data_IF_269316502449
#
_entry.id   IF_269316502449
#
_cell.length_a   1.000
_cell.length_b   1.000
_cell.length_c   1.000
_cell.angle_alpha   90.00
_cell.angle_beta   90.00
_cell.angle_gamma   90.00
#
_symmetry.space_group_name_H-M   'P 1'
#
loop_
_entity.id
_entity.type
_entity.pdbx_description
1 polymer ?
#
# COMPACT_ATOMS: atom_id res chain seq x y z
N UNK A 1 22.03 -32.71 11.99
CA UNK A 1 22.43 -32.28 12.99
C UNK A 1 23.41 -30.68 12.80
N UNK A 2 22.80 -29.85 11.91
CA UNK A 2 23.04 -28.33 11.95
C UNK A 2 22.58 -27.43 12.12
N UNK A 3 22.44 -27.15 13.54
CA UNK A 3 21.61 -26.12 14.36
C UNK A 3 22.26 -24.36 13.45
N UNK A 4 21.73 -24.05 12.57
CA UNK A 4 22.17 -22.62 12.39
C UNK A 4 21.81 -21.68 13.25
N UNK A 5 22.88 -21.01 13.85
CA UNK A 5 22.96 -20.43 14.71
C UNK A 5 22.31 -19.22 14.11
N UNK A 6 21.82 -18.59 15.01
CA UNK A 6 21.49 -16.59 14.39
C UNK A 6 22.69 -15.87 13.65
N UNK A 7 22.51 -15.41 12.53
CA UNK A 7 22.87 -14.84 11.87
C UNK A 7 23.89 -13.20 12.99
N UNK A 8 25.31 -13.46 13.81
CA UNK A 8 25.57 -12.32 14.53
C UNK A 8 25.47 -11.24 12.92
N UNK A 9 24.58 -10.42 14.30
CA UNK A 9 24.63 -8.99 13.07
C UNK A 9 25.74 -8.39 13.77
N UNK A 10 26.76 -7.47 12.71
CA UNK A 10 28.43 -6.92 13.52
C UNK A 10 27.67 -6.07 14.24
N UNK A 11 28.79 -5.76 15.47
CA UNK A 11 28.42 -5.27 16.25
C UNK A 11 28.49 -3.30 16.04
N UNK A 12 28.99 -3.52 14.96
CA UNK A 12 29.68 -1.54 14.92
C UNK A 12 28.69 -1.64 13.79
N UNK A 13 27.62 -2.51 12.83
CA UNK A 13 26.65 -1.77 12.43
C UNK A 13 25.39 -1.58 13.44
N UNK A 14 25.18 -2.44 14.49
CA UNK A 14 24.39 -2.39 15.35
C UNK A 14 24.18 -1.14 16.04
N UNK A 15 25.47 0.02 16.98
CA UNK A 15 25.48 0.74 17.44
C UNK A 15 25.04 2.22 16.39
N UNK A 16 25.82 2.00 15.00
CA UNK A 16 25.07 2.91 14.14
C UNK A 16 23.63 3.01 13.72
N UNK A 17 22.87 1.83 14.24
CA UNK A 17 21.80 1.87 13.65
C UNK A 17 21.03 2.76 15.22
N UNK A 18 21.53 2.40 16.27
CA UNK A 18 21.36 2.58 17.50
C UNK A 18 21.20 4.27 17.43
N UNK A 19 22.19 4.79 16.90
CA UNK A 19 22.71 5.87 16.95
C UNK A 19 21.63 7.27 16.11
N UNK A 20 21.42 6.14 14.89
CA UNK A 20 20.84 7.09 13.75
C UNK A 20 18.84 7.05 14.46
N UNK A 21 18.59 6.13 14.86
CA UNK A 21 17.52 5.58 15.84
C UNK A 21 17.33 7.36 16.88
N UNK A 22 18.94 7.45 17.57
CA UNK A 22 18.47 8.21 18.74
C UNK A 22 18.44 10.01 18.00
N UNK A 23 18.94 9.77 16.49
CA UNK A 23 19.06 10.89 15.67
C UNK A 23 17.71 11.60 14.91
N UNK A 24 16.78 10.32 15.37
CA UNK A 24 15.37 10.84 14.66
C UNK A 24 14.41 11.39 15.90
N UNK A 25 15.08 11.01 17.13
CA UNK A 25 14.30 11.62 18.48
C UNK A 25 14.79 13.26 18.80
N UNK A 26 16.00 13.41 18.22
CA UNK A 26 16.71 14.50 18.63
C UNK A 26 15.65 15.94 18.57
N UNK A 27 16.01 16.83 19.64
CA UNK A 27 14.93 17.65 19.64
C UNK A 27 14.80 18.80 18.84
N UNK A 28 14.01 18.94 17.37
CA UNK A 28 14.24 20.55 16.88
C UNK A 28 14.55 21.67 17.36
N UNK A 29 14.78 21.60 18.93
CA UNK A 29 14.84 22.99 20.01
C UNK A 29 16.00 22.95 20.53
N UNK A 30 16.88 21.49 20.00
CA UNK A 30 18.50 21.88 21.32
C UNK A 30 19.44 22.37 19.35
N UNK A 31 19.02 22.00 18.54
CA UNK A 31 19.88 22.54 17.07
C UNK A 31 19.40 24.38 17.01
N UNK A 32 18.05 24.83 17.53
CA UNK A 32 17.56 25.80 17.64
C UNK A 32 18.34 27.20 18.32
N UNK A 33 19.69 26.24 19.33
CA UNK A 33 20.17 27.34 20.63
C UNK A 33 22.01 26.78 20.00
N UNK A 34 22.04 25.97 19.03
CA UNK A 34 23.48 25.64 19.13
C UNK A 34 23.70 25.45 17.49
N UNK A 35 23.71 26.80 16.68
CA UNK A 35 24.58 26.74 15.70
C UNK A 35 23.79 26.33 13.63
N UNK A 36 23.54 27.32 13.50
CA UNK A 36 22.63 27.21 12.44
C UNK A 36 23.71 26.54 10.90
N UNK A 37 23.87 25.57 11.45
CA UNK A 37 25.27 24.83 10.48
C UNK A 37 25.35 23.46 11.14
N UNK A 38 24.38 22.55 11.94
CA UNK A 38 23.88 21.48 11.89
C UNK A 38 23.17 20.84 10.98
N UNK A 39 23.89 19.89 10.09
CA UNK A 39 22.62 19.35 9.35
C UNK A 39 21.67 18.56 10.10
N UNK A 40 20.51 18.65 8.92
CA UNK A 40 19.10 18.31 9.69
C UNK A 40 19.53 16.61 10.00
N UNK A 41 19.85 16.23 11.58
CA UNK A 41 20.08 15.14 11.95
C UNK A 41 18.91 13.77 11.61
N UNK A 42 18.03 14.36 11.71
CA UNK A 42 16.56 13.42 11.33
C UNK A 42 16.25 13.25 9.97
N UNK A 43 16.58 13.93 9.47
CA UNK A 43 16.54 13.52 7.57
C UNK A 43 17.29 12.98 6.93
N UNK A 44 18.65 13.06 7.98
CA UNK A 44 20.00 12.47 7.20
C UNK A 44 19.25 10.71 8.20
N UNK A 45 18.71 10.77 8.97
CA UNK A 45 18.49 9.66 9.63
C UNK A 45 17.68 8.64 9.12
N UNK A 46 16.07 9.47 9.04
CA UNK A 46 15.04 8.92 7.92
C UNK A 46 15.88 8.53 6.47
N UNK A 47 16.97 8.54 5.71
CA UNK A 47 17.73 8.34 4.51
C UNK A 47 17.95 7.17 4.70
N UNK A 48 19.37 7.35 6.05
CA UNK A 48 20.15 6.08 6.20
C UNK A 48 19.44 4.71 6.63
N UNK A 49 18.46 4.78 7.94
CA UNK A 49 17.17 4.23 8.23
C UNK A 49 16.46 3.29 7.22
N UNK A 50 15.80 4.30 6.40
CA UNK A 50 14.99 3.99 5.13
C UNK A 50 15.76 2.11 4.14
N UNK A 51 16.73 2.70 4.02
CA UNK A 51 18.05 1.80 3.03
C UNK A 51 18.18 0.59 4.09
N UNK A 52 18.52 0.59 5.66
CA UNK A 52 18.50 -0.51 6.02
C UNK A 52 16.96 -1.45 6.35
N UNK A 53 16.04 -1.02 6.34
CA UNK A 53 14.94 -1.73 6.54
C UNK A 53 14.90 -3.14 6.09
N UNK A 54 15.63 -3.32 5.11
CA UNK A 54 15.43 -4.83 4.09
C UNK A 54 16.60 -5.61 5.16
N UNK A 55 17.82 -5.17 5.40
CA UNK A 55 18.77 -5.90 5.87
C UNK A 55 19.04 -6.08 7.67
N UNK A 56 18.02 -5.44 8.14
CA UNK A 56 17.90 -5.40 9.75
C UNK A 56 16.62 -5.72 9.93
N UNK A 57 16.30 -6.96 10.67
CA UNK A 57 15.11 -7.54 10.83
C UNK A 57 14.44 -7.54 11.92
N UNK A 58 15.21 -6.84 13.04
CA UNK A 58 15.02 -6.40 14.18
C UNK A 58 14.96 -4.87 14.14
N UNK A 59 14.41 -4.18 13.20
CA UNK A 59 14.42 -2.56 13.13
C UNK A 59 13.18 -2.40 13.23
N UNK A 60 11.63 -3.00 13.07
CA UNK A 60 10.70 -2.59 13.41
C UNK A 60 10.24 -2.92 14.66
N UNK A 61 10.67 -3.91 15.46
CA UNK A 61 10.70 -3.47 16.87
C UNK A 61 11.34 -2.50 17.95
N UNK A 62 12.36 -2.40 17.48
CA UNK A 62 13.79 -1.26 17.71
C UNK A 62 12.79 0.22 17.21
N UNK A 63 12.46 0.49 16.24
CA UNK A 63 11.32 1.71 16.00
C UNK A 63 10.46 2.35 16.92
N UNK A 64 9.39 0.82 17.03
CA UNK A 64 8.23 0.73 17.85
C UNK A 64 8.27 1.15 19.03
N UNK A 65 9.47 0.47 20.30
CA UNK A 65 9.95 0.49 21.36
C UNK A 65 10.61 1.46 21.82
N UNK A 66 11.58 1.97 20.98
CA UNK A 66 12.74 3.44 21.16
C UNK A 66 11.34 4.43 21.46
N UNK A 67 11.76 5.31 22.94
CA UNK A 67 11.25 6.11 22.74
C UNK A 67 11.29 7.05 21.86
N UNK A 68 9.77 8.14 21.83
CA UNK A 68 9.69 9.12 20.81
C UNK A 68 9.74 8.52 19.20
N UNK A 69 9.97 7.56 18.91
CA UNK A 69 10.51 7.49 17.52
C UNK A 69 8.84 7.69 16.68
N UNK A 70 8.30 6.49 16.94
CA UNK A 70 6.64 6.77 16.48
C UNK A 70 5.93 8.28 16.81
N UNK A 71 6.24 9.15 17.43
CA UNK A 71 5.93 10.50 17.81
C UNK A 71 6.77 10.91 16.32
N UNK A 72 7.94 11.28 16.28
CA UNK A 72 8.75 12.05 15.07
C UNK A 72 8.21 11.59 14.02
N UNK A 73 7.83 10.16 13.51
CA UNK A 73 7.99 9.75 12.67
C UNK A 73 6.49 10.48 11.83
N UNK A 74 5.68 10.60 12.80
CA UNK A 74 4.25 10.97 12.86
C UNK A 74 4.03 12.41 12.83
N UNK A 75 5.31 12.55 13.33
CA UNK A 75 5.33 14.22 12.76
C UNK A 75 5.34 14.77 11.38
N UNK A 76 6.81 13.91 11.09
CA UNK A 76 6.86 14.64 8.94
C UNK A 76 5.84 14.20 8.57
N UNK A 77 4.66 13.29 8.86
CA UNK A 77 3.43 13.47 8.27
C UNK A 77 2.83 14.35 8.44
N UNK A 78 2.49 14.96 9.97
CA UNK A 78 1.52 16.02 9.42
C UNK A 78 2.07 17.32 9.51
N UNK A 79 3.74 17.68 9.26
CA UNK A 79 3.98 18.68 8.54
C UNK A 79 3.91 18.77 7.44
N UNK A 80 3.64 17.82 6.45
CA UNK A 80 3.26 17.63 4.95
C UNK A 80 2.11 18.20 5.42
N UNK A 81 0.66 18.16 5.84
CA UNK A 81 -0.57 18.54 5.86
C UNK A 81 -0.80 19.88 5.01
N UNK A 82 0.22 20.86 5.94
CA UNK A 82 -0.68 22.32 4.96
C UNK A 82 0.02 22.04 3.52
N UNK A 83 0.88 21.54 3.04
CA UNK A 83 1.31 21.77 1.32
C UNK A 83 0.52 20.86 0.69
N UNK A 84 -0.60 20.22 1.30
CA UNK A 84 -1.48 19.04 0.45
C UNK A 84 -2.60 19.82 -0.54
N UNK A 85 -3.17 21.04 0.35
CA UNK A 85 -4.24 22.00 -0.14
C UNK A 85 -3.99 23.52 0.19
N UNK A 86 -3.00 24.36 -0.48
CA UNK A 86 -3.19 24.02 -1.48
C UNK A 86 -1.74 23.23 -2.19
N UNK A 87 -1.70 22.57 -3.41
CA UNK A 87 -0.58 21.54 -3.65
C UNK A 87 0.94 21.88 -4.25
N UNK A 88 0.92 22.49 -3.16
CA UNK A 88 2.65 23.19 -2.99
C UNK A 88 3.69 22.23 -2.29
N UNK A 89 3.45 20.49 -2.33
CA UNK A 89 4.60 19.83 -2.20
C UNK A 89 5.74 19.79 -2.94
N UNK A 90 6.78 20.47 -2.62
CA UNK A 90 8.17 20.47 -2.87
C UNK A 90 8.48 18.77 -3.28
N UNK A 91 9.50 18.32 -4.49
CA UNK A 91 10.35 17.06 -4.08
C UNK A 91 11.24 16.81 -3.06
N UNK A 92 11.51 17.57 -1.73
CA UNK A 92 12.62 17.51 -1.60
C UNK A 92 11.55 16.86 -0.03
N UNK A 93 10.77 17.83 0.29
CA UNK A 93 9.58 17.52 1.35
C UNK A 93 8.73 16.04 0.77
N UNK A 94 8.30 15.79 -0.44
CA UNK A 94 8.07 13.93 -0.57
C UNK A 94 9.07 13.45 -0.59
N UNK A 95 10.41 13.51 -0.67
CA UNK A 95 11.56 12.74 -0.54
C UNK A 95 11.57 12.67 0.72
N UNK A 96 11.75 13.57 2.12
CA UNK A 96 12.00 13.04 3.37
C UNK A 96 10.76 12.63 3.73
N UNK A 97 9.40 13.06 3.68
CA UNK A 97 8.03 12.14 4.50
C UNK A 97 8.27 10.90 3.98
N UNK A 98 8.22 10.36 2.67
CA UNK A 98 8.59 8.80 1.85
C UNK A 98 9.31 8.18 2.89
N UNK A 99 10.71 8.59 3.31
CA UNK A 99 11.51 8.13 4.10
C UNK A 99 11.01 8.09 5.73
N UNK A 100 10.34 8.69 5.93
CA UNK A 100 9.75 7.90 7.39
C UNK A 100 8.09 6.58 6.63
N UNK A 101 7.79 7.11 6.18
CA UNK A 101 6.49 6.34 5.30
C UNK A 101 7.49 5.02 5.04
N UNK A 102 8.38 4.65 4.62
CA UNK A 102 9.04 3.75 4.40
C UNK A 102 9.75 2.58 5.97
N UNK A 103 9.80 3.79 7.10
CA UNK A 103 9.99 3.49 8.36
C UNK A 103 8.79 2.64 8.59
N UNK A 104 7.64 3.56 8.54
CA UNK A 104 6.50 2.85 8.52
C UNK A 104 5.86 1.52 8.16
N UNK A 105 6.15 1.41 6.86
CA UNK A 105 5.68 0.57 6.22
C UNK A 105 6.84 -0.67 6.57
N UNK A 106 7.84 -0.57 7.21
CA UNK A 106 8.53 -1.43 7.87
C UNK A 106 8.07 -2.04 8.92
N UNK A 107 7.43 -1.34 9.95
CA UNK A 107 6.83 -1.45 11.20
C UNK A 107 5.29 -2.24 10.96
N UNK A 108 4.48 -1.64 9.83
CA UNK A 108 3.23 -2.40 9.27
C UNK A 108 3.78 -3.75 8.65
N UNK A 109 4.81 -3.92 8.60
CA UNK A 109 5.42 -5.36 7.55
C UNK A 109 5.43 -6.36 8.93
N UNK A 110 6.32 -6.09 9.59
CA UNK A 110 6.58 -7.05 10.85
C UNK A 110 5.75 -7.85 11.87
N UNK A 111 5.87 -9.29 12.00
CA UNK A 111 4.52 -9.27 13.15
C UNK A 111 4.64 -8.73 14.07
N UNK A 112 5.33 -8.43 15.42
CA UNK A 112 5.03 -7.96 16.56
C UNK A 112 5.08 -6.79 16.75
N UNK A 113 4.93 -5.86 15.72
CA UNK A 113 4.34 -4.29 15.79
C UNK A 113 3.47 -4.14 14.85
N UNK A 114 2.67 -5.14 13.84
CA UNK A 114 1.63 -4.86 12.90
C UNK A 114 0.45 -4.55 13.59
N UNK A 115 -0.02 -5.62 15.00
CA UNK A 115 -0.99 -5.36 15.74
C UNK A 115 -1.47 -4.11 16.51
N UNK A 116 0.15 -3.40 16.71
CA UNK A 116 0.38 -2.21 17.73
C UNK A 116 -0.20 -1.13 17.06
N UNK A 117 0.60 -1.34 15.67
CA UNK A 117 0.68 0.17 14.29
C UNK A 117 -0.77 -0.19 14.03
N UNK A 118 -1.39 -1.64 13.75
CA UNK A 118 -3.07 -1.08 13.47
C UNK A 118 -4.01 -0.49 14.66
N UNK A 119 -3.77 -0.73 16.28
CA UNK A 119 -4.59 -0.33 17.41
C UNK A 119 -4.17 0.99 17.53
N UNK A 120 -3.37 1.64 17.16
CA UNK A 120 -2.49 3.06 16.91
C UNK A 120 -3.37 4.01 16.17
N UNK A 121 -4.43 3.54 15.21
CA UNK A 121 -5.30 4.25 14.29
C UNK A 121 -4.06 4.74 13.04
N UNK A 122 -2.27 4.40 13.05
CA UNK A 122 -1.54 4.84 12.20
C UNK A 122 -2.50 4.90 10.43
N UNK A 123 -2.72 3.91 10.24
CA UNK A 123 -3.23 4.56 8.69
C UNK A 123 -4.05 5.21 8.23
N UNK A 124 -4.71 6.00 9.45
CA UNK A 124 -5.62 7.63 9.23
C UNK A 124 -4.80 8.57 8.90
N UNK A 125 -3.42 8.58 9.49
CA UNK A 125 -2.47 9.55 9.12
C UNK A 125 -2.13 9.74 7.31
N UNK A 126 -2.42 8.58 6.86
CA UNK A 126 -1.99 8.14 5.61
C UNK A 126 -3.17 9.11 4.36
N UNK A 127 -4.33 8.84 4.94
CA UNK A 127 -5.41 9.38 3.97
C UNK A 127 -5.58 10.51 3.51
N UNK A 128 -5.17 11.21 4.04
CA UNK A 128 -4.94 12.77 3.58
C UNK A 128 -4.41 12.61 2.20
N UNK A 129 -3.34 11.72 2.49
CA UNK A 129 -2.21 11.75 1.14
C UNK A 129 -2.52 10.75 -0.06
N UNK A 130 -3.16 9.59 0.24
CA UNK A 130 -4.28 8.81 -0.70
C UNK A 130 -5.09 9.88 -1.34
N UNK A 131 -5.47 10.79 -0.41
CA UNK A 131 -7.00 11.58 -1.63
C UNK A 131 -6.62 12.70 -2.34
N UNK A 132 -5.29 12.82 -2.13
CA UNK A 132 -4.33 14.00 -3.11
C UNK A 132 -4.89 13.72 -4.55
N UNK A 133 -4.95 14.84 -5.60
CA UNK A 133 -5.79 14.31 -7.07
C UNK A 133 -4.48 15.07 -7.53
N UNK A 134 -3.67 15.69 -7.49
CA UNK A 134 -2.09 16.38 -8.16
C UNK A 134 -1.60 15.58 -9.01
N UNK A 135 -0.87 14.99 -9.98
CA UNK A 135 -0.19 15.09 -10.48
C UNK A 135 1.07 14.73 -10.94
N UNK A 136 1.88 15.82 -9.94
CA UNK A 136 3.23 16.38 -10.11
C UNK A 136 4.09 14.73 -9.52
N UNK A 137 5.53 14.76 -9.79
CA UNK A 137 6.21 13.70 -9.26
C UNK A 137 6.48 13.44 -7.77
N UNK A 138 6.10 14.59 -7.29
CA UNK A 138 5.84 14.71 -5.68
C UNK A 138 4.77 13.99 -5.40
N UNK A 139 3.44 14.29 -5.88
CA UNK A 139 2.36 13.51 -5.20
C UNK A 139 1.85 12.24 -5.75
N UNK A 140 2.94 12.35 -6.43
CA UNK A 140 2.16 10.28 -7.36
C UNK A 140 3.67 10.00 -6.56
N UNK A 141 4.37 10.05 -6.23
CA UNK A 141 5.84 9.58 -5.18
C UNK A 141 5.06 9.44 -3.79
N UNK A 142 4.78 10.43 -3.13
CA UNK A 142 3.66 10.57 -1.94
C UNK A 142 2.97 9.29 -1.84
N UNK A 143 1.79 9.35 -2.79
CA UNK A 143 0.39 8.71 -2.84
C UNK A 143 1.14 7.10 -3.20
N UNK A 144 1.89 6.30 -3.73
CA UNK A 144 2.71 5.33 -3.58
C UNK A 144 3.45 4.89 -2.82
N UNK A 145 4.04 5.31 -2.20
CA UNK A 145 5.17 5.04 -0.82
C UNK A 145 4.01 4.69 0.44
N UNK A 146 2.76 5.32 0.32
CA UNK A 146 1.66 5.87 1.59
C UNK A 146 0.65 4.37 1.05
N UNK A 147 0.31 3.59 -0.19
CA UNK A 147 -0.31 2.57 -0.63
C UNK A 147 0.82 1.65 -0.45
N UNK A 148 2.23 1.49 -0.20
CA UNK A 148 3.16 0.50 0.11
C UNK A 148 2.80 0.18 1.13
N UNK A 149 2.44 1.27 2.23
CA UNK A 149 2.32 0.67 4.25
C UNK A 149 1.39 0.31 3.70
N UNK A 150 -0.31 0.50 3.28
CA UNK A 150 -1.19 -0.32 3.34
C UNK A 150 -1.19 -1.32 2.73
N UNK A 151 -0.34 -1.61 1.80
CA UNK A 151 -0.19 -2.58 0.99
C UNK A 151 0.67 -3.93 2.02
N UNK A 152 1.51 -3.49 2.84
CA UNK A 152 2.49 -4.04 3.72
C UNK A 152 1.38 -4.89 5.08
N UNK A 153 0.52 -3.84 5.32
CA UNK A 153 -0.74 -4.30 6.03
C UNK A 153 -1.39 -5.85 5.52
N UNK A 154 -1.66 -5.22 4.53
CA UNK A 154 -2.87 -6.38 3.65
C UNK A 154 -2.10 -7.67 3.29
N UNK A 155 -0.77 -7.88 3.31
CA UNK A 155 -0.17 -9.05 2.70
C UNK A 155 -0.10 -9.98 3.23
N UNK A 156 -0.60 -10.04 4.57
CA UNK A 156 -0.69 -11.15 6.05
C UNK A 156 -1.51 -12.31 5.60
N UNK A 157 -2.72 -11.34 5.11
CA UNK A 157 -3.79 -12.10 5.36
C UNK A 157 -4.94 -12.24 6.62
N UNK A 158 -4.96 -11.45 7.33
CA UNK A 158 -5.06 -10.97 8.54
C UNK A 158 -6.65 -10.48 8.35
N UNK A 159 -7.98 -11.02 8.55
CA UNK A 159 -9.30 -10.61 8.83
C UNK A 159 -9.32 -9.24 9.39
N UNK A 160 -8.40 -9.19 10.95
CA UNK A 160 -8.22 -7.85 11.74
C UNK A 160 -8.02 -6.43 10.63
N UNK A 161 -6.65 -6.58 10.17
CA UNK A 161 -6.58 -5.54 9.23
C UNK A 161 -7.68 -5.38 8.30
N UNK A 162 -8.37 -6.17 7.60
CA UNK A 162 -9.61 -6.43 6.64
C UNK A 162 -10.48 -5.40 6.92
N UNK A 163 -11.18 -5.80 8.34
CA UNK A 163 -12.11 -5.25 9.29
C UNK A 163 -11.71 -3.78 9.50
N UNK A 164 -10.44 -3.34 9.88
CA UNK A 164 -10.43 -1.93 10.67
C UNK A 164 -10.27 -1.14 8.96
N UNK A 165 -9.95 -1.66 7.72
CA UNK A 165 -9.47 -1.02 6.33
C UNK A 165 -11.18 -0.68 5.66
N UNK A 166 -12.15 -1.81 6.11
CA UNK A 166 -13.76 -1.63 5.60
C UNK A 166 -14.27 -0.59 6.94
N UNK A 167 -13.50 -0.53 7.81
CA UNK A 167 -14.09 0.89 8.67
C UNK A 167 -13.94 2.09 8.78
N UNK A 168 -13.11 2.32 7.98
CA UNK A 168 -12.27 3.64 7.69
C UNK A 168 -12.47 4.47 6.25
N UNK A 169 -12.98 3.47 5.14
CA UNK A 169 -13.38 4.11 3.58
C UNK A 169 -11.92 4.09 3.20
N UNK A 170 -11.28 2.84 3.11
CA UNK A 170 -10.46 2.64 2.17
C UNK A 170 -10.45 2.25 0.81
N UNK A 171 -11.79 1.47 0.52
CA UNK A 171 -12.07 1.43 -0.63
C UNK A 171 -12.51 2.79 -1.36
N UNK A 172 -13.19 3.32 -1.54
CA UNK A 172 -13.09 4.80 -2.00
C UNK A 172 -11.94 5.42 -2.48
N UNK A 173 -10.59 5.33 -1.39
CA UNK A 173 -9.43 5.88 -2.06
C UNK A 173 -8.61 5.01 -3.05
N UNK A 174 -8.90 4.09 -2.90
CA UNK A 174 -8.05 2.85 -3.88
C UNK A 174 -9.13 2.79 -4.85
N UNK A 175 -10.20 2.53 -5.30
CA UNK A 175 -11.00 3.42 -6.52
C UNK A 175 -10.42 4.16 -7.24
N UNK A 176 -10.22 5.31 -6.28
CA UNK A 176 -9.63 6.82 -7.34
C UNK A 176 -8.81 6.48 -7.77
N UNK A 177 -7.50 5.80 -7.03
CA UNK A 177 -6.39 5.70 -7.37
C UNK A 177 -5.78 4.35 -8.59
N UNK A 178 -6.71 3.49 -8.75
CA UNK A 178 -7.33 2.67 -9.77
C UNK A 178 -7.47 3.12 -11.05
N UNK A 179 -8.67 4.10 -10.71
CA UNK A 179 -8.63 4.81 -12.00
C UNK A 179 -8.43 5.78 -12.64
N UNK A 180 -7.59 7.06 -11.84
CA UNK A 180 -6.36 7.92 -12.05
C UNK A 180 -4.85 7.77 -12.33
N UNK A 181 -4.50 6.89 -11.26
CA UNK A 181 -3.32 6.95 -10.77
C UNK A 181 -2.26 6.70 -11.62
N UNK A 182 -0.63 7.04 -11.54
CA UNK A 182 0.25 6.02 -12.26
C UNK A 182 0.42 4.30 -12.39
N UNK A 183 0.79 4.00 -13.47
CA UNK A 183 0.27 2.10 -13.53
C UNK A 183 1.22 1.79 -12.25
N UNK A 184 1.93 2.11 -11.04
CA UNK A 184 2.83 1.37 -9.93
C UNK A 184 1.31 2.07 -9.25
N UNK A 185 1.18 3.47 -8.88
CA UNK A 185 -0.01 3.41 -7.74
C UNK A 185 -1.07 2.61 -8.22
N UNK A 186 -1.70 2.09 -9.47
CA UNK A 186 -2.90 1.49 -9.62
C UNK A 186 -2.80 0.02 -9.70
N UNK A 187 -1.20 -0.20 -9.74
CA UNK A 187 -1.14 -1.83 -9.34
C UNK A 187 -1.40 -2.31 -8.21
N UNK A 188 -0.83 -1.15 -6.48
CA UNK A 188 -0.95 -1.26 -5.60
C UNK A 188 -1.85 -1.45 -5.16
N UNK A 189 -3.02 0.00 -5.53
CA UNK A 189 -4.28 -0.04 -5.13
C UNK A 189 -5.26 -1.01 -5.93
N UNK A 190 -5.16 -1.58 -6.42
CA UNK A 190 -5.94 -3.01 -7.07
C UNK A 190 -5.07 -4.08 -6.15
N UNK A 191 -4.16 -4.14 -5.79
CA UNK A 191 -3.39 -5.48 -4.73
C UNK A 191 -4.27 -5.46 -3.81
N UNK A 192 -4.75 -4.17 -2.95
CA UNK A 192 -5.62 -4.00 -1.99
C UNK A 192 -6.40 -4.23 -1.70
N UNK A 193 -7.50 -3.58 -2.94
CA UNK A 193 -8.76 -4.39 -3.39
C UNK A 193 -8.93 -5.46 -3.29
N UNK A 194 -7.58 -6.51 -4.15
CA UNK A 194 -7.66 -7.99 -4.65
C UNK A 194 -7.73 -8.18 -3.15
N UNK A 195 -6.89 -7.98 -1.93
CA UNK A 195 -6.67 -8.68 -0.37
C UNK A 195 -7.97 -8.39 0.36
N UNK A 196 -8.64 -7.39 -0.04
CA UNK A 196 -9.82 -6.97 0.63
C UNK A 196 -11.31 -8.36 0.15
N UNK A 197 -11.13 -8.52 -0.93
CA UNK A 197 -12.05 -9.10 -1.71
C UNK A 197 -11.41 -10.47 -1.51
N UNK A 198 -10.55 -11.07 -1.25
CA UNK A 198 -9.83 -12.50 -0.79
C UNK A 198 -10.69 -12.51 0.71
N UNK A 199 -10.85 -11.92 1.71
CA UNK A 199 -11.58 -12.14 2.82
C UNK A 199 -13.32 -12.00 2.51
N UNK A 200 -13.83 -13.13 3.28
CA UNK A 200 -14.89 -13.10 3.36
C UNK A 200 -15.88 -11.79 4.18
N UNK A 201 -15.38 -11.37 4.82
CA UNK A 201 -16.05 -9.94 5.02
C UNK A 201 -16.05 -8.70 4.00
N UNK A 202 -14.43 -8.81 3.38
CA UNK A 202 -14.42 -7.81 2.41
C UNK A 202 -15.44 -8.26 1.12
N UNK A 203 -15.45 -9.05 0.33
CA UNK A 203 -16.33 -9.52 -0.27
C UNK A 203 -17.35 -9.21 0.05
N UNK A 204 -18.21 -9.73 1.29
CA UNK A 204 -19.46 -9.48 1.74
C UNK A 204 -19.66 -8.41 1.87
N UNK A 205 -19.15 -7.12 2.17
CA UNK A 205 -18.92 -5.69 2.34
C UNK A 205 -19.32 -5.34 0.94
N UNK A 206 -18.43 -5.68 -0.07
CA UNK A 206 -18.42 -5.24 -1.36
C UNK A 206 -19.49 -5.41 -2.18
N UNK A 207 -20.48 -6.90 -1.87
CA UNK A 207 -21.42 -7.25 -2.41
C UNK A 207 -22.67 -6.86 -1.71
N UNK A 208 -22.24 -5.99 -0.35
CA UNK A 208 -23.87 -6.24 0.31
C UNK A 208 -24.86 -5.03 -0.34
N UNK A 209 -24.24 -4.30 -1.20
CA UNK A 209 -25.64 -2.83 -1.52
C UNK A 209 -24.77 -3.24 -3.31
N UNK A 210 -26.20 -2.98 -3.97
CA UNK A 210 -25.66 -2.36 -5.61
C UNK A 210 -24.87 -1.41 -5.85
N UNK A 211 -24.94 -0.52 -5.22
CA UNK A 211 -24.22 0.96 -5.39
C UNK A 211 -23.21 0.44 -4.97
N UNK A 212 -22.28 -0.18 -4.15
CA UNK A 212 -20.80 -0.54 -3.89
C UNK A 212 -19.95 -1.56 -4.67
N UNK A 213 -21.11 -2.15 -5.12
CA UNK A 213 -20.51 -3.86 -6.19
C UNK A 213 -20.78 -2.60 -7.59
N UNK A 214 -21.17 -2.14 -7.72
CA UNK A 214 -21.15 -0.76 -9.17
C UNK A 214 -20.02 -0.56 -8.80
N UNK A 215 -19.70 0.43 -8.04
CA UNK A 215 -18.50 1.24 -8.35
C UNK A 215 -17.51 0.46 -8.22
N UNK A 216 -17.03 -0.67 -7.49
CA UNK A 216 -16.00 -1.29 -8.35
C UNK A 216 -15.96 -1.60 -9.15
N UNK A 217 -17.19 -2.31 -9.54
CA UNK A 217 -17.28 -3.03 -11.02
C UNK A 217 -16.93 -1.85 -11.92
N UNK A 218 -17.81 -1.01 -12.24
CA UNK A 218 -16.85 0.23 -12.90
C UNK A 218 -16.05 0.68 -13.36
N UNK A 219 -15.34 0.93 -11.83
CA UNK A 219 -13.39 1.17 -12.24
C UNK A 219 -12.95 -0.30 -12.65
N UNK A 220 -13.18 -1.51 -12.29
CA UNK A 220 -12.45 -2.60 -12.90
C UNK A 220 -12.76 -2.82 -14.96
N UNK A 221 -13.91 -2.05 -15.01
CA UNK A 221 -14.56 -2.49 -16.23
C UNK A 221 -13.59 -0.97 -17.05
N UNK A 222 -13.38 0.11 -16.16
CA UNK A 222 -12.53 1.01 -16.92
C UNK A 222 -10.98 0.78 -17.40
N UNK A 223 -10.65 0.12 -16.22
CA UNK A 223 -9.30 -0.69 -15.91
C UNK A 223 -9.28 -1.74 -17.37
N UNK A 224 -9.97 -2.71 -17.61
CA UNK A 224 -9.79 -3.50 -18.82
C UNK A 224 -9.73 -2.78 -19.81
N UNK A 225 -10.51 -1.82 -20.27
CA UNK A 225 -11.00 -1.07 -21.34
C UNK A 225 -9.34 -0.15 -21.54
N UNK A 226 -8.78 -0.06 -20.81
CA UNK A 226 -6.93 0.68 -20.73
C UNK A 226 -6.02 -0.33 -21.09
N UNK A 227 -6.43 -1.55 -20.59
CA UNK A 227 -5.50 -2.87 -20.50
C UNK A 227 -5.36 -3.17 -21.87
N UNK A 228 -6.67 -3.08 -22.95
CA UNK A 228 -6.44 -3.08 -23.80
C UNK A 228 -5.51 -2.61 -24.69
N UNK A 229 -5.22 -1.27 -24.77
CA UNK A 229 -3.95 -1.08 -25.29
C UNK A 229 -2.82 -1.03 -24.67
N UNK A 230 -3.17 -0.72 -22.96
CA UNK A 230 -1.28 -1.10 -22.29
C UNK A 230 -0.67 -2.40 -22.59
N UNK A 231 -1.54 -3.31 -22.82
CA UNK A 231 -1.32 -4.40 -22.36
C UNK A 231 -0.36 -4.86 -20.92
N UNK A 232 -0.36 -4.14 -19.73
CA UNK A 232 -0.06 -4.56 -18.64
C UNK A 232 -0.81 -5.38 -18.42
N UNK A 233 0.52 -7.04 -17.88
CA UNK A 233 0.07 -8.00 -17.41
C UNK A 233 -0.25 -8.22 -16.48
N UNK A 234 0.74 -7.03 -15.31
CA UNK A 234 0.62 -6.97 -14.11
C UNK A 234 -1.01 -6.88 -13.61
N UNK A 235 -1.26 -6.03 -13.71
CA UNK A 235 -2.52 -5.33 -13.72
C UNK A 235 -4.00 -5.90 -14.23
N UNK A 236 -3.61 -6.23 -15.60
CA UNK A 236 -4.75 -7.62 -15.95
C UNK A 236 -4.81 -8.95 -15.08
N UNK A 237 -3.49 -9.56 -14.27
CA UNK A 237 -3.49 -10.13 -13.38
C UNK A 237 -4.78 -9.96 -12.10
N UNK A 238 -4.17 -8.97 -11.60
CA UNK A 238 -5.23 -8.76 -10.38
C UNK A 238 -6.81 -8.29 -10.87
N UNK A 239 -6.87 -7.83 -12.05
CA UNK A 239 -8.23 -7.34 -12.71
C UNK A 239 -9.02 -8.59 -12.88
N UNK A 240 -8.54 -9.70 -13.45
CA UNK A 240 -8.81 -11.27 -13.50
C UNK A 240 -9.35 -11.81 -11.94
N UNK A 241 -8.57 -11.73 -11.48
CA UNK A 241 -8.35 -12.18 -10.13
C UNK A 241 -9.79 -11.34 -9.10
N UNK A 242 -9.52 -10.07 -8.98
CA UNK A 242 -11.01 -9.41 -8.99
C UNK A 242 -12.13 -9.96 -9.24
N UNK A 243 -12.61 -9.94 -10.45
CA UNK A 243 -13.82 -10.48 -10.97
C UNK A 243 -13.73 -12.35 -10.22
N UNK A 244 -12.89 -12.88 -10.79
CA UNK A 244 -12.85 -13.80 -9.99
C UNK A 244 -13.89 -14.26 -8.74
N UNK A 245 -12.91 -13.46 -7.93
CA UNK A 245 -13.46 -13.19 -6.53
C UNK A 245 -14.84 -12.78 -6.53
N UNK A 246 -15.61 -11.91 -7.15
CA UNK A 246 -16.46 -11.52 -7.34
C UNK A 246 -17.73 -12.62 -7.63
N UNK A 247 -16.95 -13.47 -8.32
CA UNK A 247 -17.60 -14.34 -8.85
C UNK A 247 -18.01 -15.14 -7.61
N UNK A 248 -17.92 -15.22 -6.86
CA UNK A 248 -18.08 -16.25 -6.22
C UNK A 248 -19.40 -15.91 -5.00
N UNK A 249 -19.73 -14.68 -4.76
CA UNK A 249 -20.87 -13.94 -4.61
C UNK A 249 -22.09 -14.07 -5.57
N UNK A 250 -23.31 -15.12 -4.89
CA UNK A 250 -24.42 -15.03 -5.66
C UNK A 250 -25.08 -13.69 -6.40
N UNK A 251 -25.24 -12.67 -5.78
CA UNK A 251 -26.10 -11.89 -6.28
C UNK A 251 -24.57 -11.03 -7.25
N UNK A 252 -23.47 -10.54 -7.38
CA UNK A 252 -22.54 -10.31 -8.03
C UNK A 252 -22.46 -11.13 -9.23
N UNK A 253 -22.17 -12.58 -9.05
CA UNK A 253 -21.87 -13.89 -10.80
C UNK A 253 -23.48 -13.33 -10.98
N UNK A 254 -24.62 -13.22 -10.61
CA UNK A 254 -25.58 -12.79 -11.66
C UNK A 254 -25.75 -11.32 -11.99
N UNK A 255 -25.25 -10.30 -11.76
CA UNK A 255 -24.81 -8.81 -12.36
C UNK A 255 -23.38 -9.59 -13.21
N UNK A 256 -22.67 -10.49 -13.10
CA UNK A 256 -21.47 -10.20 -14.41
C UNK A 256 -21.70 -10.96 -15.29
N UNK A 257 -22.90 -11.54 -15.13
CA UNK A 257 -23.31 -12.32 -16.53
C UNK A 257 -24.14 -11.51 -17.35
N UNK A 258 -24.34 -10.39 -16.87
CA UNK A 258 -24.77 -9.02 -17.72
C UNK A 258 -23.71 -8.48 -17.79
N UNK A 259 -23.05 -7.70 -16.88
CA UNK A 259 -21.81 -6.75 -17.11
C UNK A 259 -20.18 -7.32 -17.62
N UNK A 260 -20.52 -8.13 -17.28
CA UNK A 260 -18.52 -8.62 -17.64
C UNK A 260 -18.03 -8.09 -18.84
N UNK A 261 -17.08 -7.35 -18.83
CA UNK A 261 -16.39 -6.44 -19.82
C UNK A 261 -15.69 -7.41 -21.08
N UNK A 262 -16.52 -7.10 -22.28
CA UNK A 262 -16.04 -7.93 -23.56
C UNK A 262 -14.66 -8.41 -23.91
N UNK A 263 -13.55 -7.48 -23.49
CA UNK A 263 -12.26 -8.10 -23.89
C UNK A 263 -11.97 -8.93 -22.76
N UNK A 264 -12.83 -9.45 -21.76
CA UNK A 264 -12.48 -10.42 -21.29
C UNK A 264 -12.90 -11.73 -21.30
N UNK A 265 -13.87 -12.21 -22.10
CA UNK A 265 -15.03 -13.00 -22.93
C UNK A 265 -14.50 -13.41 -23.97
N UNK A 266 -13.89 -12.76 -25.14
CA UNK A 266 -13.03 -12.78 -26.46
C UNK A 266 -11.10 -13.64 -26.04
N UNK A 267 -11.17 -12.98 -27.21
CA UNK A 267 -9.28 -13.98 -27.48
C UNK A 267 -8.23 -12.56 -27.11
N UNK A 268 -9.31 -11.10 -26.68
CA UNK A 268 -8.24 -9.77 -26.67
C UNK A 268 -7.17 -10.11 -25.90
N UNK A 269 -7.08 -10.79 -24.84
CA UNK A 269 -5.97 -10.62 -24.15
C UNK A 269 -5.15 -12.02 -24.29
N UNK A 270 -5.54 -12.55 -25.64
CA UNK A 270 -4.76 -14.38 -25.67
C UNK A 270 -3.42 -14.59 -25.84
N UNK A 271 -2.94 -13.54 -26.69
CA UNK A 271 -1.34 -12.81 -26.68
C UNK A 271 -1.18 -12.50 -25.33
N UNK A 272 -1.34 -11.00 -24.61
CA UNK A 272 -0.68 -10.76 -23.75
C UNK A 272 -0.99 -11.82 -22.03
N UNK A 273 -1.42 -13.18 -22.34
CA UNK A 273 -1.65 -14.02 -21.29
C UNK A 273 -0.54 -15.24 -21.57
N UNK A 274 -0.09 -15.03 -22.55
CA UNK A 274 0.74 -16.54 -23.40
C UNK A 274 1.46 -17.17 -22.27
N UNK A 275 2.22 -16.39 -21.55
CA UNK A 275 3.23 -17.28 -20.85
C UNK A 275 2.77 -17.02 -19.16
N UNK A 276 1.57 -16.08 -18.31
CA UNK A 276 1.10 -16.00 -17.63
C UNK A 276 -0.09 -17.36 -17.38
N UNK A 277 0.28 -18.55 -16.99
CA UNK A 277 -0.42 -19.47 -16.82
C UNK A 277 -1.65 -19.60 -15.76
N UNK A 278 -1.45 -18.56 -14.99
CA UNK A 278 -2.25 -18.68 -13.51
C UNK A 278 -3.08 -17.88 -14.22
N UNK A 279 -2.94 -16.55 -14.68
CA UNK A 279 -4.02 -15.69 -14.79
C UNK A 279 -5.21 -16.82 -15.67
N UNK A 280 -4.49 -16.98 -16.72
CA UNK A 280 -5.39 -17.91 -17.73
C UNK A 280 -6.22 -18.74 -17.03
N UNK A 281 -5.82 -19.49 -16.56
CA UNK A 281 -6.89 -20.47 -15.52
C UNK A 281 -7.52 -19.95 -15.14
N UNK A 282 -7.23 -18.63 -14.14
CA UNK A 282 -8.39 -18.13 -13.20
C UNK A 282 -9.45 -17.25 -14.21
N UNK A 283 -8.78 -16.33 -15.71
CA UNK A 283 -9.79 -16.17 -16.25
C UNK A 283 -10.86 -17.51 -16.88
N UNK A 284 -10.27 -18.53 -17.44
CA UNK A 284 -10.93 -19.71 -17.83
C UNK A 284 -11.98 -19.80 -16.88
N UNK A 285 -11.54 -19.76 -15.63
CA UNK A 285 -12.26 -20.38 -14.52
C UNK A 285 -13.73 -19.48 -13.74
N UNK A 286 -13.40 -17.92 -14.04
CA UNK A 286 -14.46 -17.14 -14.30
C UNK A 286 -15.34 -17.17 -15.02
N UNK A 287 -15.04 -17.41 -16.39
CA UNK A 287 -15.72 -17.92 -17.45
C UNK A 287 -17.18 -18.97 -17.06
N UNK A 288 -16.19 -20.02 -16.56
CA UNK A 288 -16.90 -21.28 -16.00
C UNK A 288 -18.13 -20.73 -15.13
N UNK A 289 -17.76 -20.22 -14.03
CA UNK A 289 -18.26 -19.74 -13.49
C UNK A 289 -19.66 -18.81 -13.24
N UNK A 290 -19.31 -18.36 -14.75
CA UNK A 290 -20.77 -17.09 -15.05
C UNK A 290 -21.61 -18.23 -16.03
N UNK A 291 -20.95 -19.27 -16.84
CA UNK A 291 -21.79 -20.07 -18.03
C UNK A 291 -22.56 -21.13 -16.68
N UNK A 292 -22.16 -21.68 -15.14
CA UNK A 292 -23.26 -21.97 -14.29
C UNK A 292 -24.04 -21.23 -13.87
#
# INVERSE_FOLDING_TARGET
MDALGPQQQDPESSDRVYQLILDLTAPLGAAAVASAAAPDRRELALVELSKKRETYEDLAPILWHSFGVMTALLQEIVLVYPLLSPPTLSAQASNRVCNALALLQCVASHSDTRALFLNADIPLFLYPFLNTTSKTRAFEYLRLTSLGVIGALVKNDNSDVINFLLSTEIIPLCLRIMESGSELSKTVAIFIVQKILLDEMGLAYICQTYERFYAVGTVLSNMVSQLVEQQSVRLLKHVVRCYLRLSDNPRAKEALRQCLPEPLRDNTFAIVLKDDMTTKRCLANLLVNLSE
#
